data_IF_375763644481
#
_entry.id   IF_375763644481
#
_cell.length_a   1.000
_cell.length_b   1.000
_cell.length_c   1.000
_cell.angle_alpha   90.00
_cell.angle_beta   90.00
_cell.angle_gamma   90.00
#
_symmetry.space_group_name_H-M   'P 1'
#
loop_
_entity.id
_entity.type
_entity.pdbx_description
1 polymer ?
#
# COMPACT_ATOMS: atom_id res chain seq x y z
N UNK A 1 12.56 13.92 0.15
CA UNK A 1 11.00 14.33 0.34
C UNK A 1 10.56 15.23 -0.63
N UNK A 2 9.40 14.75 -1.12
CA UNK A 2 8.46 15.20 -1.90
C UNK A 2 8.01 16.65 -1.33
N UNK A 3 7.91 17.07 -0.25
CA UNK A 3 7.23 18.13 0.38
C UNK A 3 5.23 17.65 0.46
N UNK A 4 5.24 16.09 0.43
CA UNK A 4 3.81 15.60 0.49
C UNK A 4 3.33 15.26 1.09
N UNK A 5 2.44 15.49 1.82
CA UNK A 5 1.94 14.76 3.51
C UNK A 5 1.08 13.71 2.62
N UNK A 6 0.38 13.10 1.25
CA UNK A 6 0.04 12.52 0.80
C UNK A 6 0.09 12.49 -0.97
N UNK A 7 0.29 11.03 -1.01
CA UNK A 7 0.70 10.72 -2.21
C UNK A 7 -0.70 9.22 -3.22
N UNK A 8 -1.42 9.80 -3.79
CA UNK A 8 -2.03 9.05 -4.99
C UNK A 8 -1.15 8.34 -5.66
N UNK A 9 -1.03 7.15 -6.03
CA UNK A 9 -0.34 6.58 -7.21
C UNK A 9 -1.51 5.31 -8.10
N UNK A 10 -1.90 5.66 -8.68
CA UNK A 10 -3.39 5.17 -9.83
C UNK A 10 -2.45 3.68 -10.38
N UNK A 11 -3.14 2.60 -10.11
CA UNK A 11 -2.87 1.65 -10.96
C UNK A 11 -3.64 1.66 -12.95
N UNK A 12 -3.50 1.13 -13.81
CA UNK A 12 -3.96 1.51 -14.93
C UNK A 12 -5.57 1.39 -14.68
N UNK A 13 -6.39 1.29 -15.56
CA UNK A 13 -7.71 0.96 -16.22
C UNK A 13 -8.57 1.81 -14.38
N UNK A 14 -7.79 2.79 -13.79
CA UNK A 14 -8.40 3.13 -12.18
C UNK A 14 -8.61 4.72 -12.71
N UNK A 15 -9.50 5.08 -12.32
CA UNK A 15 -9.86 6.72 -11.65
C UNK A 15 -10.06 7.12 -10.26
N UNK A 16 -9.80 8.32 -10.10
CA UNK A 16 -9.69 9.09 -8.63
C UNK A 16 -11.30 9.69 -9.14
N UNK A 17 -12.44 9.85 -8.92
CA UNK A 17 -12.91 10.96 -8.64
C UNK A 17 -13.59 11.52 -7.89
N UNK A 18 -13.44 12.66 -7.83
CA UNK A 18 -13.49 14.01 -6.98
C UNK A 18 -14.50 14.74 -6.63
N UNK A 19 -15.31 14.64 -6.21
CA UNK A 19 -16.57 15.37 -5.34
C UNK A 19 -16.16 16.79 -4.48
N UNK A 20 -16.71 17.98 -5.53
CA UNK A 20 -17.11 19.01 -4.58
C UNK A 20 -15.80 19.14 -4.05
N UNK A 21 -14.58 19.51 -5.05
CA UNK A 21 -13.45 19.89 -4.76
C UNK A 21 -13.15 21.22 -3.97
N UNK A 22 -12.37 21.31 -3.26
CA UNK A 22 -11.50 22.45 -2.79
C UNK A 22 -13.38 23.11 -1.73
N UNK A 23 -13.98 21.92 -0.95
CA UNK A 23 -15.12 22.30 0.04
C UNK A 23 -14.75 21.30 0.99
N UNK A 24 -15.02 21.74 2.31
CA UNK A 24 -15.46 20.77 2.74
C UNK A 24 -16.27 19.41 3.03
N UNK A 25 -16.83 19.33 2.40
CA UNK A 25 -17.50 17.97 1.63
C UNK A 25 -16.73 17.39 0.50
N UNK A 26 -15.56 17.99 0.20
CA UNK A 26 -14.62 16.89 -0.73
C UNK A 26 -14.69 15.78 -0.48
N UNK A 27 -14.99 14.42 -1.50
CA UNK A 27 -14.67 12.99 -1.29
C UNK A 27 -14.01 12.77 -2.91
N UNK A 28 -12.69 11.43 -2.38
CA UNK A 28 -12.39 11.13 -3.32
C UNK A 28 -13.11 9.46 -2.96
N UNK A 29 -13.03 9.53 -4.42
CA UNK A 29 -14.07 7.89 -5.15
C UNK A 29 -12.88 6.90 -5.59
N UNK A 30 -12.41 5.78 -5.45
CA UNK A 30 -12.03 5.08 -6.22
C UNK A 30 -13.20 4.14 -7.62
N UNK A 31 -12.58 4.51 -8.57
CA UNK A 31 -13.17 3.42 -9.76
C UNK A 31 -12.52 2.68 -10.91
N UNK A 32 -12.90 1.57 -10.99
CA UNK A 32 -11.93 0.63 -12.21
C UNK A 32 -11.51 -0.91 -11.51
N UNK A 33 -11.00 -1.11 -12.21
CA UNK A 33 -10.89 -2.96 -11.64
C UNK A 33 -9.65 -2.94 -10.75
N UNK A 34 -9.26 -1.94 -10.77
CA UNK A 34 -7.33 -2.30 -10.09
C UNK A 34 -8.17 -1.27 -8.96
N UNK A 35 -7.05 -0.23 -8.40
CA UNK A 35 -7.06 0.53 -7.22
C UNK A 35 -6.11 1.48 -7.30
N UNK A 36 -6.06 2.38 -6.21
CA UNK A 36 -5.08 3.74 -5.85
C UNK A 36 -4.32 2.77 -4.42
N UNK A 37 -3.01 3.55 -4.61
CA UNK A 37 -2.37 3.14 -3.32
C UNK A 37 -2.27 4.71 -2.99
N UNK A 38 -2.48 4.51 -1.76
CA UNK A 38 -2.34 6.00 -0.72
C UNK A 38 -1.15 5.73 0.16
N UNK A 39 -0.15 6.86 -0.35
CA UNK A 39 0.82 7.03 0.86
C UNK A 39 0.29 7.81 2.13
N UNK A 40 0.63 7.57 3.08
CA UNK A 40 0.29 9.31 4.33
C UNK A 40 1.52 8.93 4.85
N UNK A 41 2.41 10.51 4.85
CA UNK A 41 3.45 10.38 4.87
C UNK A 41 3.88 11.75 5.57
N UNK A 42 2.92 12.21 6.32
CA UNK A 42 2.76 12.92 7.70
C UNK A 42 3.79 12.90 8.91
N UNK A 43 3.98 11.33 9.03
CA UNK A 43 4.95 11.01 9.90
C UNK A 43 5.77 9.81 9.57
N UNK A 44 6.18 9.99 7.84
CA UNK A 44 7.32 9.51 7.44
C UNK A 44 8.52 10.63 7.66
N UNK A 45 9.63 9.63 7.92
CA UNK A 45 11.26 10.46 8.22
C UNK A 45 11.56 10.02 7.22
N UNK A 46 12.65 10.48 6.06
CA UNK A 46 13.31 10.53 5.20
C UNK A 46 14.80 10.96 5.65
N UNK A 47 15.58 9.97 5.13
CA UNK A 47 17.02 10.15 5.40
C UNK A 47 17.94 9.91 4.36
N UNK A 48 19.20 10.74 4.09
CA UNK A 48 20.06 10.65 3.09
C UNK A 48 20.87 10.17 3.93
N UNK A 49 21.79 9.07 4.00
CA UNK A 49 23.42 8.92 4.42
C UNK A 49 24.42 8.66 3.64
N UNK A 50 25.87 8.31 3.65
CA UNK A 50 26.72 7.32 3.46
C UNK A 50 25.88 6.51 2.79
N UNK A 51 25.53 5.46 3.75
CA UNK A 51 25.07 4.38 3.18
C UNK A 51 23.85 4.49 1.97
N UNK A 52 23.19 5.37 2.56
CA UNK A 52 21.90 5.65 0.97
C UNK A 52 20.72 6.19 1.41
N UNK A 53 19.81 6.65 0.65
CA UNK A 53 18.10 6.66 0.93
C UNK A 53 16.93 5.94 2.00
N UNK A 54 16.90 6.45 2.78
CA UNK A 54 16.00 5.68 4.16
C UNK A 54 14.53 5.98 3.83
N UNK A 55 13.37 5.54 4.34
CA UNK A 55 12.18 5.92 4.92
C UNK A 55 11.94 5.27 5.69
N UNK A 56 11.01 6.01 6.63
CA UNK A 56 10.29 4.75 7.79
C UNK A 56 9.43 5.89 8.12
N UNK A 57 8.84 4.80 8.66
CA UNK A 57 6.71 5.38 9.41
C UNK A 57 5.87 5.94 8.26
N UNK A 58 6.02 5.50 6.79
CA UNK A 58 5.29 6.21 5.87
C UNK A 58 4.01 5.13 6.25
N UNK A 59 2.32 5.37 5.47
CA UNK A 59 1.62 4.61 6.13
C UNK A 59 1.01 4.42 4.59
N UNK A 60 0.86 2.81 3.94
CA UNK A 60 0.43 2.26 3.05
C UNK A 60 -1.25 1.69 3.11
N UNK A 61 -2.14 2.34 2.47
CA UNK A 61 -3.35 1.85 2.15
C UNK A 61 -3.20 1.70 0.44
N UNK A 62 -3.96 0.67 -0.03
CA UNK A 62 -4.78 0.19 -1.50
C UNK A 62 -6.00 0.36 -1.42
N UNK A 63 -7.14 1.26 -2.01
CA UNK A 63 -8.15 1.42 -2.43
C UNK A 63 -8.41 0.85 -3.46
N UNK A 64 -9.98 -0.09 -3.53
CA UNK A 64 -10.29 -0.73 -4.47
C UNK A 64 -11.76 -0.04 -5.08
N UNK A 65 -12.32 -0.29 -6.38
CA UNK A 65 -13.81 0.20 -6.64
C UNK A 65 -14.81 0.62 -5.22
N UNK A 66 -15.40 1.30 -5.26
CA UNK A 66 -16.07 2.03 -4.45
C UNK A 66 -15.29 2.78 -3.16
N UNK A 67 -14.01 2.48 -2.52
CA UNK A 67 -13.76 3.10 -1.47
C UNK A 67 -13.35 4.23 -1.88
N UNK A 68 -13.66 5.22 -0.65
CA UNK A 68 -13.49 6.85 -0.32
C UNK A 68 -11.85 6.96 0.08
N UNK A 69 -11.69 8.40 -0.17
CA UNK A 69 -10.79 8.82 0.71
C UNK A 69 -11.01 9.92 1.33
N UNK A 70 -11.39 10.32 2.49
CA UNK A 70 -11.99 11.92 3.21
C UNK A 70 -10.77 12.67 3.20
N UNK A 71 -10.54 13.54 2.57
CA UNK A 71 -9.52 14.73 2.53
C UNK A 71 -9.29 15.47 3.95
N UNK A 72 -10.26 15.53 4.59
CA UNK A 72 -10.75 16.29 5.67
C UNK A 72 -9.90 15.64 7.20
N UNK A 73 -10.40 13.86 6.95
CA UNK A 73 -10.25 13.26 7.99
C UNK A 73 -8.56 12.46 7.88
N UNK A 74 -8.53 12.20 6.00
CA UNK A 74 -6.85 11.81 5.64
C UNK A 74 -7.23 10.05 5.95
N UNK A 75 -8.38 9.83 6.13
CA UNK A 75 -8.93 8.30 6.55
C UNK A 75 -9.56 7.94 4.97
N UNK A 76 -8.96 6.60 4.80
CA UNK A 76 -9.78 5.90 3.58
C UNK A 76 -10.82 5.06 4.62
N UNK A 77 -11.97 5.01 3.67
CA UNK A 77 -13.32 4.77 3.71
C UNK A 77 -13.45 3.11 2.72
N UNK A 78 -14.05 2.07 3.28
CA UNK A 78 -13.99 0.82 2.70
C UNK A 78 -15.61 1.02 1.74
N UNK A 79 -15.70 0.95 0.83
CA UNK A 79 -16.73 0.44 -0.18
C UNK A 79 -18.13 -0.21 0.63
N UNK A 80 -19.27 0.03 0.27
CA UNK A 80 -20.45 -0.67 0.98
C UNK A 80 -20.38 -1.91 0.86
N UNK A 81 -20.80 -2.86 1.11
CA UNK A 81 -20.26 -4.23 0.95
C UNK A 81 -19.27 -4.93 1.04
N UNK A 82 -18.30 -4.07 1.21
CA UNK A 82 -17.16 -4.99 1.98
C UNK A 82 -16.96 -5.44 3.96
N UNK A 83 -16.41 -6.04 4.14
CA UNK A 83 -16.34 -6.74 5.46
C UNK A 83 -14.60 -6.88 5.63
N UNK A 84 -14.73 -6.42 7.18
CA UNK A 84 -13.55 -6.54 7.44
C UNK A 84 -12.75 -8.15 7.24
N UNK A 85 -11.48 -8.09 6.72
CA UNK A 85 -11.26 -9.44 7.00
C UNK A 85 -10.31 -9.85 8.25
N UNK A 86 -10.45 -10.78 8.42
CA UNK A 86 -10.17 -11.68 9.96
C UNK A 86 -9.34 -12.93 9.35
N UNK A 87 -7.96 -12.55 8.95
CA UNK A 87 -7.03 -13.80 8.23
C UNK A 87 -7.13 -14.86 9.18
N UNK A 88 -7.21 -16.51 8.39
CA UNK A 88 -7.67 -17.39 9.44
C UNK A 88 -5.66 -18.22 8.75
N UNK A 89 -5.68 -18.55 7.20
CA UNK A 89 -4.52 -18.86 6.59
C UNK A 89 -3.33 -18.76 7.91
N UNK A 90 -2.12 -19.67 7.92
CA UNK A 90 -0.68 -19.43 8.24
C UNK A 90 0.54 -19.93 7.02
N UNK A 91 -0.05 -19.53 5.91
CA UNK A 91 0.85 -19.62 4.86
C UNK A 91 1.93 -18.57 4.65
N UNK A 92 3.07 -18.72 5.43
CA UNK A 92 4.05 -17.46 4.85
C UNK A 92 3.88 -16.61 3.81
N UNK A 93 4.28 -15.65 3.98
CA UNK A 93 4.55 -14.33 2.38
C UNK A 93 5.47 -14.55 2.08
N UNK A 94 5.73 -15.05 0.72
CA UNK A 94 7.22 -15.47 0.47
C UNK A 94 8.07 -14.11 0.22
N UNK A 95 9.37 -14.33 0.11
CA UNK A 95 10.13 -13.44 -0.28
C UNK A 95 9.79 -12.83 -1.81
N UNK A 96 9.78 -11.22 -1.77
CA UNK A 96 9.72 -10.51 -3.06
C UNK A 96 11.17 -9.93 -3.85
N UNK A 97 12.01 -10.52 -4.74
CA UNK A 97 12.70 -9.79 -5.47
C UNK A 97 12.72 -8.51 -6.10
N UNK A 98 11.52 -7.90 -6.26
CA UNK A 98 11.19 -6.71 -7.49
C UNK A 98 9.87 -6.39 -6.91
N UNK A 99 9.79 -5.78 -6.10
CA UNK A 99 9.03 -5.21 -5.06
C UNK A 99 8.22 -3.97 -6.04
N UNK A 100 8.70 -3.52 -6.79
CA UNK A 100 8.45 -2.68 -7.80
C UNK A 100 8.13 -2.18 -9.18
N UNK A 101 8.17 -3.83 -9.59
CA UNK A 101 7.55 -4.43 -11.02
C UNK A 101 9.07 -3.89 -12.26
N UNK A 102 10.28 -3.89 -12.29
CA UNK A 102 11.34 -3.62 -12.87
C UNK A 102 11.19 -4.23 -14.11
N UNK A 103 11.37 -3.41 -15.11
CA UNK A 103 11.24 -3.60 -16.90
C UNK A 103 12.78 -4.67 -16.96
N UNK A 104 13.52 -4.45 -15.85
CA UNK A 104 14.92 -5.10 -16.09
C UNK A 104 14.82 -6.65 -15.75
N UNK A 105 13.59 -6.89 -14.88
CA UNK A 105 13.46 -7.84 -14.40
C UNK A 105 12.39 -9.36 -15.22
N UNK A 106 13.16 -10.23 -15.97
CA UNK A 106 12.13 -11.08 -16.78
C UNK A 106 11.07 -12.31 -15.86
N UNK A 107 11.36 -12.04 -15.05
CA UNK A 107 10.47 -13.06 -14.01
C UNK A 107 9.41 -11.83 -13.29
N UNK A 108 9.15 -10.91 -13.58
CA UNK A 108 9.18 -9.29 -12.97
C UNK A 108 7.37 -9.65 -12.67
N UNK A 109 6.76 -9.53 -11.83
CA UNK A 109 5.11 -10.08 -12.13
C UNK A 109 4.77 -7.98 -11.11
N UNK A 110 3.43 -7.42 -12.20
CA UNK A 110 2.53 -6.81 -11.89
C UNK A 110 2.51 -6.38 -10.76
N UNK A 111 2.21 -5.35 -10.41
CA UNK A 111 1.36 -4.48 -8.69
C UNK A 111 1.93 -5.74 -7.90
N UNK A 112 4.10 -6.06 -7.85
CA UNK A 112 4.29 -6.24 -6.64
C UNK A 112 4.13 -5.83 -5.49
N UNK A 113 4.98 -5.24 -4.89
CA UNK A 113 3.84 -4.45 -3.68
C UNK A 113 2.20 -4.57 -3.12
N UNK A 114 1.79 -4.62 -4.07
CA UNK A 114 0.43 -4.62 -3.88
C UNK A 114 -0.09 -6.21 -3.70
N UNK A 115 0.60 -6.95 -4.51
CA UNK A 115 0.53 -8.98 -4.07
C UNK A 115 1.03 -8.89 -2.67
N UNK A 116 2.31 -8.51 -2.47
CA UNK A 116 3.25 -8.93 -0.68
C UNK A 116 1.99 -7.85 0.02
N UNK A 117 1.66 -6.96 0.17
CA UNK A 117 0.79 -6.22 1.08
C UNK A 117 -0.86 -7.12 1.27
N UNK A 118 -1.11 -7.80 0.32
CA UNK A 118 -2.14 -8.25 0.24
C UNK A 118 -2.31 -10.04 0.95
N UNK A 119 -0.95 -10.50 0.54
CA UNK A 119 -0.57 -11.81 0.92
C UNK A 119 -0.15 -11.55 2.44
N UNK A 120 0.37 -10.65 2.44
CA UNK A 120 0.86 -10.48 4.11
C UNK A 120 -0.28 -10.02 5.13
N UNK A 121 -1.26 -9.68 4.74
CA UNK A 121 -2.69 -9.16 5.40
C UNK A 121 -3.72 -10.34 5.65
N UNK A 122 -3.65 -11.29 4.69
CA UNK A 122 -3.87 -12.36 4.11
C UNK A 122 -3.58 -13.85 5.23
N UNK A 123 -2.32 -13.54 5.91
CA UNK A 123 -1.94 -14.52 6.57
C UNK A 123 -1.95 -14.44 8.06
N UNK A 124 -1.65 -14.95 9.19
CA UNK A 124 -1.39 -14.86 11.02
C UNK A 124 0.01 -15.49 10.85
N UNK A 125 0.66 -16.04 9.89
CA UNK A 125 2.19 -16.31 9.99
C UNK A 125 2.99 -15.53 10.71
N UNK A 126 2.95 -13.87 9.93
CA UNK A 126 4.03 -13.15 10.41
C UNK A 126 2.88 -11.85 10.19
N UNK A 127 3.97 -10.87 11.33
CA UNK A 127 3.29 -9.28 11.11
C UNK A 127 4.29 -8.57 10.21
N UNK A 128 5.46 -8.87 9.55
CA UNK A 128 5.90 -8.06 8.73
C UNK A 128 6.30 -9.07 7.30
N UNK A 129 6.55 -8.65 5.69
CA UNK A 129 6.87 -8.93 4.93
C UNK A 129 7.42 -7.75 4.24
N UNK A 130 9.03 -8.82 3.98
CA UNK A 130 10.49 -7.92 3.28
C UNK A 130 10.17 -8.61 1.75
N UNK A 131 10.40 -7.18 0.72
CA UNK A 131 10.58 -7.23 -0.58
C UNK A 131 11.60 -6.06 -0.90
N UNK A 132 12.27 -6.58 -2.10
CA UNK A 132 13.26 -5.55 -2.34
C UNK A 132 13.66 -5.34 -3.46
N UNK A 133 14.18 -4.56 -4.34
CA UNK A 133 13.93 -3.60 -5.63
C UNK A 133 14.69 -4.63 -6.73
N UNK A 134 14.88 -4.83 -7.72
CA UNK A 134 15.78 -5.56 -8.63
C UNK A 134 17.06 -5.16 -8.65
N UNK A 135 17.02 -4.05 -8.79
CA UNK A 135 17.90 -3.28 -9.15
C UNK A 135 18.97 -2.99 -7.30
N UNK A 136 20.63 -3.25 -8.13
CA UNK A 136 21.68 -3.28 -6.96
C UNK A 136 22.05 -2.18 -6.50
N UNK A 137 22.34 -0.69 -7.39
CA UNK A 137 22.82 0.01 -7.34
C UNK A 137 21.98 1.30 -7.71
N UNK A 138 21.34 2.16 -6.89
CA UNK A 138 21.11 1.49 -5.63
C UNK A 138 19.71 0.62 -5.75
N UNK A 139 19.74 -0.16 -4.75
CA UNK A 139 19.60 -1.46 -4.23
C UNK A 139 18.79 -1.10 -3.02
N UNK A 140 16.96 -1.25 -2.71
CA UNK A 140 16.02 -1.15 -1.57
C UNK A 140 15.90 -2.33 -1.00
N UNK A 141 15.17 -2.26 0.13
CA UNK A 141 14.49 -3.25 0.93
C UNK A 141 13.23 -2.58 1.70
N UNK A 142 12.14 -3.05 1.10
CA UNK A 142 10.59 -2.68 1.36
C UNK A 142 10.21 -3.21 2.71
N UNK A 143 9.78 -2.83 3.90
CA UNK A 143 9.53 -3.68 4.83
C UNK A 143 8.03 -3.34 4.81
N UNK A 144 6.84 -3.84 4.90
CA UNK A 144 5.37 -4.02 4.87
C UNK A 144 5.41 -4.52 6.53
N UNK A 145 4.17 -3.48 7.67
CA UNK A 145 3.81 -4.10 8.75
C UNK A 145 2.77 -3.89 8.65
N UNK A 146 2.03 -5.13 9.52
CA UNK A 146 0.91 -5.09 10.11
C UNK A 146 0.79 -4.26 11.51
N UNK A 147 0.55 -3.10 11.72
CA UNK A 147 -0.16 -2.03 13.18
C UNK A 147 -1.29 -2.08 13.60
N UNK A 148 -1.39 -1.57 14.57
CA UNK A 148 -2.72 -2.04 15.72
C UNK A 148 -3.87 -0.98 14.81
N UNK A 149 -3.63 -0.30 14.03
CA UNK A 149 -4.76 0.20 12.92
C UNK A 149 -4.37 -0.47 11.72
N UNK A 150 -3.97 -1.23 11.37
CA UNK A 150 -4.05 -1.85 10.03
C UNK A 150 -5.53 -2.95 9.69
N UNK A 151 -6.01 -2.72 9.18
CA UNK A 151 -7.15 -3.32 8.20
C UNK A 151 -6.97 -3.93 7.01
N UNK A 152 -7.51 -5.02 6.82
CA UNK A 152 -8.28 -5.52 5.58
C UNK A 152 -9.12 -5.88 5.28
N UNK A 153 -9.90 -5.50 3.92
CA UNK A 153 -11.07 -5.48 3.81
C UNK A 153 -11.56 -6.25 2.51
N UNK A 154 -12.78 -6.99 2.68
CA UNK A 154 -13.06 -7.99 1.17
C UNK A 154 -14.33 -8.31 1.08
N UNK A 155 -15.03 -8.26 -0.37
CA UNK A 155 -16.24 -8.67 -0.11
C UNK A 155 -16.02 -10.28 -0.24
N UNK A 156 -15.30 -10.84 -0.85
CA UNK A 156 -15.25 -11.91 -0.39
C UNK A 156 -14.24 -12.82 0.34
N UNK A 157 -15.00 -13.98 1.14
CA UNK A 157 -13.93 -14.64 1.69
C UNK A 157 -12.47 -15.05 1.76
N UNK A 158 -11.74 -15.02 2.36
CA UNK A 158 -9.72 -15.17 2.17
C UNK A 158 -9.05 -14.16 1.61
N UNK A 159 -9.31 -13.16 0.37
CA UNK A 159 -8.67 -12.62 0.31
C UNK A 159 -8.40 -11.38 0.47
N UNK A 160 -7.80 -10.54 1.20
CA UNK A 160 -7.29 -8.51 1.13
C UNK A 160 -7.79 -8.25 -0.32
N UNK A 161 -8.55 -7.26 -0.20
CA UNK A 161 -9.16 -6.38 -1.33
C UNK A 161 -9.00 -5.08 -1.49
N UNK A 162 -8.95 -4.41 -0.37
CA UNK A 162 -8.60 -3.36 0.54
C UNK A 162 -7.67 -3.37 1.66
N UNK A 163 -6.80 -2.56 1.49
CA UNK A 163 -5.75 -2.87 2.69
C UNK A 163 -5.94 -0.78 3.03
N UNK A 164 -5.72 -0.68 4.57
CA UNK A 164 -6.14 0.45 4.71
C UNK A 164 -4.73 0.84 6.39
N UNK A 165 -3.72 1.60 6.38
CA UNK A 165 -2.62 1.51 7.26
C UNK A 165 -1.53 0.97 7.62
N UNK A 166 -1.40 0.06 6.60
CA UNK A 166 -0.07 -1.25 6.68
C UNK A 166 1.19 -0.26 6.93
N UNK A 167 2.16 -0.33 7.90
CA UNK A 167 3.41 0.71 8.13
C UNK A 167 3.97 0.13 6.74
N UNK A 168 4.61 0.87 6.42
CA UNK A 168 5.75 0.95 4.92
C UNK A 168 7.33 1.49 5.66
N UNK A 169 7.97 0.92 5.14
CA UNK A 169 9.40 2.11 5.78
C UNK A 169 10.52 0.80 4.72
N UNK A 170 11.18 1.76 4.36
CA UNK A 170 12.37 1.11 2.99
C UNK A 170 14.03 1.85 3.89
N UNK A 171 14.99 0.71 3.24
CA UNK A 171 16.10 1.35 3.56
C UNK A 171 17.41 0.80 2.49
N UNK A 172 18.28 0.95 2.35
CA UNK A 172 19.51 0.49 1.81
C UNK A 172 19.66 -0.62 1.42
N UNK A 173 19.92 -1.37 0.75
CA UNK A 173 20.44 -2.88 0.56
C UNK A 173 22.09 -2.50 0.04
#
# INVERSE_FOLDING_TARGET
DTGHDTVYALDENTALVVDNPGTTAEKLTVRGPQGVTVLDLRHAHAHTTPAGWSLTGARYSYLTDGDRYDTRTALPVPAPGKHPLLPTDRTPVPPNNDVFHSIDDPDGSPYSLRTTARALLSTRAQRTATATTWESAPGFTVTLGKRPWTTAWSREAATAQTILGAGLDIAPR
#
